data_IF_242291123935
#
_entry.id   IF_242291123935
#
_cell.length_a   1.000
_cell.length_b   1.000
_cell.length_c   1.000
_cell.angle_alpha   90.00
_cell.angle_beta   90.00
_cell.angle_gamma   90.00
#
_symmetry.space_group_name_H-M   'P 1'
#
loop_
_entity.id
_entity.type
_entity.pdbx_description
1 polymer ?
#
# COMPACT_ATOMS: atom_id res chain seq x y z
N UNK A 1 -6.05 4.81 32.25
CA UNK A 1 -6.21 4.34 30.77
C UNK A 1 -5.14 3.32 30.84
N UNK A 2 -4.74 1.95 31.03
CA UNK A 2 -4.23 0.58 30.82
C UNK A 2 -5.01 -0.06 29.79
N UNK A 3 -3.96 -0.77 29.03
CA UNK A 3 -4.87 -1.66 27.69
C UNK A 3 -5.42 -3.13 29.04
N UNK A 4 -6.86 -3.02 28.90
CA UNK A 4 -6.98 -4.32 29.81
C UNK A 4 -7.61 -6.17 28.75
N UNK A 5 -7.58 -5.79 27.51
CA UNK A 5 -8.04 -6.44 27.01
C UNK A 5 -7.48 -6.55 24.96
N UNK A 6 -7.00 -7.24 24.97
CA UNK A 6 -6.92 -7.79 23.34
C UNK A 6 -7.61 -8.78 22.88
N UNK A 7 -8.76 -8.40 21.55
CA UNK A 7 -9.53 -9.24 20.55
C UNK A 7 -9.15 -9.00 19.79
N UNK A 8 -9.54 -10.25 18.74
CA UNK A 8 -9.40 -10.44 17.34
C UNK A 8 -10.50 -11.13 16.78
N UNK A 9 -10.73 -10.63 15.54
CA UNK A 9 -11.92 -10.79 14.53
C UNK A 9 -11.39 -10.76 13.44
N UNK A 10 -12.33 -12.47 12.88
CA UNK A 10 -12.39 -12.33 11.41
C UNK A 10 -13.58 -12.88 10.34
N UNK A 11 -13.99 -13.19 9.46
CA UNK A 11 -14.91 -13.01 8.62
C UNK A 11 -14.47 -14.28 7.44
N UNK A 12 -15.45 -15.12 7.23
CA UNK A 12 -15.11 -16.16 6.61
C UNK A 12 -15.43 -15.57 4.98
N UNK A 13 -16.18 -15.19 4.86
CA UNK A 13 -16.01 -14.08 3.56
C UNK A 13 -14.32 -13.18 3.13
N UNK A 14 -14.06 -13.03 4.08
CA UNK A 14 -12.15 -12.54 3.95
C UNK A 14 -11.68 -12.82 5.03
N UNK A 15 -11.13 -14.50 4.45
CA UNK A 15 -10.12 -14.97 5.56
C UNK A 15 -8.64 -14.41 5.34
N UNK A 16 -8.59 -13.57 4.21
CA UNK A 16 -7.42 -12.51 4.85
C UNK A 16 -7.80 -11.71 5.92
N UNK A 17 -9.06 -11.30 6.15
CA UNK A 17 -8.75 -9.55 7.09
C UNK A 17 -9.07 -10.36 8.55
N UNK A 18 -8.05 -9.69 9.31
CA UNK A 18 -8.20 -9.74 10.89
C UNK A 18 -7.97 -8.21 11.42
N UNK A 19 -9.01 -8.11 12.27
CA UNK A 19 -9.69 -6.58 13.65
C UNK A 19 -8.86 -6.93 14.71
N UNK A 20 -8.49 -5.81 15.21
CA UNK A 20 -7.77 -6.28 16.10
C UNK A 20 -8.52 -5.27 17.05
N UNK A 21 -9.66 -5.46 18.01
CA UNK A 21 -10.02 -4.76 19.55
C UNK A 21 -8.99 -3.90 20.63
N UNK A 22 -8.75 -3.25 20.82
CA UNK A 22 -7.79 -2.56 22.40
C UNK A 22 -8.49 -2.24 23.46
N UNK A 23 -8.69 -3.02 24.29
CA UNK A 23 -9.81 -2.39 25.33
C UNK A 23 -9.30 -1.95 26.27
N UNK A 24 -10.00 -1.20 27.45
CA UNK A 24 -9.28 -0.22 28.18
C UNK A 24 -9.68 0.06 29.30
N UNK A 25 -9.13 0.11 30.93
CA UNK A 25 -9.80 0.36 31.98
C UNK A 25 -10.77 1.28 32.16
N UNK A 26 -10.49 2.29 30.92
CA UNK A 26 -11.56 3.71 31.30
C UNK A 26 -13.24 3.15 30.19
N UNK A 27 -12.71 1.80 30.03
CA UNK A 27 -14.42 1.54 28.57
C UNK A 27 -13.98 1.97 27.29
N UNK A 28 -12.85 2.72 26.99
CA UNK A 28 -12.55 2.57 25.94
C UNK A 28 -12.30 1.66 24.64
N UNK A 29 -12.24 1.53 23.68
CA UNK A 29 -11.79 0.39 22.62
C UNK A 29 -11.25 0.74 21.43
N UNK A 30 -10.07 0.72 20.94
CA UNK A 30 -9.64 1.18 19.62
C UNK A 30 -9.44 -0.14 18.87
N UNK A 31 -9.31 0.28 17.55
CA UNK A 31 -9.69 -0.45 16.48
C UNK A 31 -7.66 -0.51 15.97
N UNK A 32 -7.95 -1.94 15.61
CA UNK A 32 -6.63 -2.26 14.43
C UNK A 32 -7.15 -2.99 12.96
N UNK A 33 -6.20 -3.11 12.31
CA UNK A 33 -6.13 -4.25 11.32
C UNK A 33 -5.08 -4.67 10.70
N UNK A 34 -5.05 -5.39 10.10
CA UNK A 34 -4.27 -6.12 8.95
C UNK A 34 -4.76 -6.89 7.95
N UNK A 35 -4.15 -7.64 6.56
CA UNK A 35 -4.19 -8.16 5.62
C UNK A 35 -3.63 -9.30 5.61
N UNK A 36 -3.79 -10.34 4.69
CA UNK A 36 -3.32 -11.82 4.36
C UNK A 36 -2.85 -12.36 5.71
N UNK A 37 -2.36 -13.74 5.95
CA UNK A 37 -2.13 -14.71 7.20
C UNK A 37 -2.66 -14.60 8.46
N UNK A 38 -4.24 -14.26 8.70
CA UNK A 38 -5.20 -14.12 9.49
C UNK A 38 -4.76 -14.90 10.63
N UNK A 39 -4.63 -15.88 10.66
CA UNK A 39 -4.60 -17.01 11.98
C UNK A 39 -2.87 -17.06 12.48
N UNK A 40 -1.83 -16.50 11.19
CA UNK A 40 -0.91 -16.34 12.29
C UNK A 40 -0.80 -14.73 12.84
N UNK A 41 -1.16 -14.36 11.91
CA UNK A 41 -1.32 -12.87 12.55
C UNK A 41 -2.26 -13.03 14.26
N UNK A 42 -2.92 -13.64 13.88
CA UNK A 42 -4.10 -13.94 15.05
C UNK A 42 -2.66 -14.27 16.46
N UNK A 43 -2.45 -15.26 16.14
CA UNK A 43 -1.62 -15.94 17.01
C UNK A 43 -0.35 -14.85 17.40
N UNK A 44 0.25 -14.56 16.75
CA UNK A 44 1.88 -13.59 16.96
C UNK A 44 0.91 -11.81 17.93
N UNK A 45 -0.18 -11.84 17.52
CA UNK A 45 -0.72 -10.28 18.22
C UNK A 45 -0.75 -10.28 19.55
N UNK A 46 -1.42 -11.77 20.54
CA UNK A 46 -1.71 -12.03 21.52
C UNK A 46 -0.49 -12.45 22.06
N UNK A 47 0.34 -12.86 21.42
CA UNK A 47 2.20 -13.24 21.94
C UNK A 47 2.84 -12.38 22.26
N UNK A 48 2.72 -11.21 21.42
CA UNK A 48 3.94 -10.07 20.80
C UNK A 48 3.12 -8.78 20.89
N UNK A 49 2.56 -7.72 20.98
CA UNK A 49 1.42 -6.86 20.34
C UNK A 49 1.09 -5.85 21.10
N UNK A 50 1.35 -6.43 22.53
CA UNK A 50 0.19 -5.15 23.25
C UNK A 50 0.16 -3.50 23.52
N UNK A 51 2.02 -3.11 23.44
CA UNK A 51 2.42 -2.29 23.31
C UNK A 51 2.99 -1.26 22.19
N UNK A 52 1.96 -0.31 21.86
CA UNK A 52 2.71 0.51 20.22
C UNK A 52 1.25 1.22 20.40
N UNK A 53 1.60 2.52 19.32
CA UNK A 53 0.16 3.79 19.40
C UNK A 53 0.53 4.89 18.54
N UNK A 54 -0.02 5.03 17.11
CA UNK A 54 -0.56 6.26 16.26
C UNK A 54 0.46 6.28 15.03
N UNK A 55 0.16 7.05 13.70
CA UNK A 55 0.57 8.11 12.13
C UNK A 55 0.65 7.63 10.99
N UNK A 56 0.35 8.35 9.30
CA UNK A 56 -0.38 9.33 8.18
C UNK A 56 -0.24 8.80 6.67
N UNK A 57 -1.16 9.39 5.59
CA UNK A 57 -1.86 8.67 4.17
C UNK A 57 -1.52 10.11 2.99
N UNK A 58 -1.85 9.63 1.34
CA UNK A 58 -2.36 10.36 0.22
C UNK A 58 -3.37 9.13 -0.63
N UNK A 59 -2.72 8.76 -1.80
CA UNK A 59 -3.30 8.48 -2.87
C UNK A 59 -2.84 6.84 -4.03
N UNK A 60 -3.72 5.90 -4.80
CA UNK A 60 -3.52 4.93 -5.87
C UNK A 60 -5.03 4.36 -6.30
N UNK A 61 -4.44 3.57 -7.58
CA UNK A 61 -5.88 3.25 -8.51
C UNK A 61 -5.93 1.99 -8.85
N UNK A 62 -6.29 1.01 -7.32
CA UNK A 62 -6.58 -0.53 -7.65
C UNK A 62 -8.54 -0.29 -7.75
N UNK A 63 -8.37 -2.03 -8.25
CA UNK A 63 -9.57 -2.17 -8.55
C UNK A 63 -11.23 -2.92 -7.56
N UNK A 64 -11.98 -3.22 -7.63
CA UNK A 64 -12.81 -3.96 -6.41
C UNK A 64 -13.02 -4.94 -6.05
N UNK A 65 -12.18 -6.49 -7.22
CA UNK A 65 -12.28 -7.24 -7.05
C UNK A 65 -10.76 -7.33 -6.60
N UNK A 66 -9.21 -7.47 -6.43
CA UNK A 66 -8.14 -7.33 -6.68
C UNK A 66 -7.83 -8.15 -5.90
N UNK A 67 -8.69 -7.81 -4.26
CA UNK A 67 -7.73 -8.65 -2.50
C UNK A 67 -8.78 -9.79 -2.90
N UNK A 68 -10.16 -10.71 -3.12
CA UNK A 68 -11.23 -11.19 -2.84
C UNK A 68 -10.98 -12.69 -2.70
N UNK A 69 -9.57 -12.85 -2.99
CA UNK A 69 -9.19 -14.39 -2.30
C UNK A 69 -8.12 -14.43 -2.14
N UNK A 70 -7.66 -16.10 -1.04
CA UNK A 70 -6.87 -15.89 -0.53
C UNK A 70 -5.61 -16.46 -1.20
N UNK A 71 -5.61 -16.71 -2.69
CA UNK A 71 -4.31 -17.12 -3.09
C UNK A 71 -3.65 -15.72 -3.20
N UNK A 72 -2.62 -16.10 -3.50
CA UNK A 72 -1.46 -14.98 -3.38
C UNK A 72 -1.82 -14.12 -4.62
N UNK A 73 -1.30 -13.17 -4.87
CA UNK A 73 -0.82 -11.93 -5.82
C UNK A 73 -0.57 -12.18 -7.33
N UNK A 74 -1.31 -12.63 -7.88
CA UNK A 74 -1.07 -12.71 -9.53
C UNK A 74 -2.13 -12.62 -9.92
N UNK A 75 -1.61 -12.39 -11.65
CA UNK A 75 -2.69 -11.46 -12.40
C UNK A 75 -3.70 -12.18 -12.61
N UNK A 76 -4.03 -13.39 -13.02
CA UNK A 76 -5.47 -14.14 -12.53
C UNK A 76 -6.45 -13.75 -11.32
N UNK A 77 -5.85 -13.16 -9.80
CA UNK A 77 -6.95 -12.60 -9.29
C UNK A 77 -7.36 -11.34 -9.82
N UNK A 78 -7.28 -10.12 -10.68
CA UNK A 78 -7.17 -9.09 -11.19
C UNK A 78 -8.38 -9.01 -11.61
N UNK A 79 -9.51 -10.07 -11.44
CA UNK A 79 -10.95 -9.93 -11.61
C UNK A 79 -11.54 -8.85 -13.08
N UNK A 80 -10.73 -9.73 -13.77
CA UNK A 80 -11.18 -8.43 -14.89
C UNK A 80 -12.85 -8.36 -15.77
N UNK A 81 -13.62 -7.79 -15.06
CA UNK A 81 -15.04 -8.38 -15.34
C UNK A 81 -15.63 -6.85 -16.17
N UNK A 82 -16.68 -6.69 -16.91
CA UNK A 82 -17.53 -5.29 -17.44
C UNK A 82 -18.32 -5.02 -16.19
N UNK A 83 -17.75 -3.98 -15.17
CA UNK A 83 -18.93 -3.41 -14.60
C UNK A 83 -18.32 -2.18 -13.79
N UNK A 84 -19.07 -1.04 -13.70
CA UNK A 84 -19.04 0.14 -12.76
C UNK A 84 -17.86 1.49 -12.99
N UNK A 85 -18.27 2.31 -12.28
CA UNK A 85 -18.15 3.81 -13.10
C UNK A 85 -16.43 4.47 -12.28
N UNK A 86 -15.79 3.27 -11.41
CA UNK A 86 -14.55 3.25 -10.63
C UNK A 86 -13.44 2.20 -10.47
N UNK A 87 -13.75 1.66 -11.48
CA UNK A 87 -12.43 0.42 -11.84
C UNK A 87 -11.54 0.80 -12.10
N UNK A 88 -10.79 1.29 -11.31
CA UNK A 88 -9.20 2.06 -11.66
C UNK A 88 -8.39 0.75 -12.41
N UNK A 89 -8.25 -0.50 -12.06
CA UNK A 89 -7.38 -1.74 -12.90
C UNK A 89 -7.99 -2.07 -14.18
N UNK A 90 -9.06 -2.05 -14.54
CA UNK A 90 -9.70 -2.06 -15.90
C UNK A 90 -9.63 -0.48 -16.58
N UNK A 91 -9.30 0.37 -15.90
CA UNK A 91 -8.97 1.54 -16.31
C UNK A 91 -7.62 1.83 -16.46
N UNK A 92 -6.22 1.43 -16.06
CA UNK A 92 -4.83 1.57 -16.48
C UNK A 92 -5.13 0.32 -17.34
N UNK A 93 -5.33 -0.55 -17.60
CA UNK A 93 -5.20 -0.90 -18.08
C UNK A 93 -5.56 -1.35 -19.97
N UNK A 94 -6.77 -0.64 -19.75
CA UNK A 94 -7.77 -0.45 -21.20
C UNK A 94 -7.95 1.30 -21.10
N UNK A 95 -8.42 2.27 -20.70
CA UNK A 95 -8.65 3.14 -21.08
C UNK A 95 -8.34 4.34 -20.22
N UNK A 96 -6.45 4.14 -19.88
CA UNK A 96 -5.75 4.58 -19.00
C UNK A 96 -5.86 6.53 -18.98
N UNK A 97 -5.93 6.71 -20.13
CA UNK A 97 -6.10 8.19 -20.90
C UNK A 97 -7.96 8.51 -20.18
N UNK A 98 -8.39 8.04 -20.11
CA UNK A 98 -9.93 8.40 -19.65
C UNK A 98 -9.94 7.90 -17.86
N UNK A 99 -8.87 7.54 -17.16
CA UNK A 99 -8.85 7.51 -15.76
C UNK A 99 -8.24 8.46 -15.10
N UNK A 100 -7.28 8.69 -15.97
CA UNK A 100 -6.38 9.93 -15.89
C UNK A 100 -6.97 11.25 -15.78
N UNK A 101 -8.12 11.55 -16.66
CA UNK A 101 -8.61 12.38 -16.90
C UNK A 101 -10.09 12.57 -15.41
N UNK A 102 -10.45 11.70 -15.32
CA UNK A 102 -11.42 11.41 -14.17
C UNK A 102 -10.36 11.59 -13.32
N UNK A 103 -9.24 11.35 -12.52
CA UNK A 103 -8.76 11.50 -11.09
C UNK A 103 -8.25 12.91 -11.19
N UNK A 104 -7.74 13.59 -12.24
CA UNK A 104 -7.56 14.68 -12.39
C UNK A 104 -9.08 15.73 -11.98
N UNK A 105 -10.28 15.52 -13.08
CA UNK A 105 -11.40 16.10 -12.00
C UNK A 105 -11.99 15.88 -10.51
N UNK A 106 -11.15 14.50 -10.08
CA UNK A 106 -11.17 14.60 -8.35
C UNK A 106 -9.97 15.27 -8.10
N UNK A 107 -8.91 15.78 -8.78
CA UNK A 107 -7.40 17.03 -8.27
C UNK A 107 -6.45 16.01 -7.86
N UNK A 108 -6.64 14.81 -8.11
CA UNK A 108 -5.71 13.51 -7.81
C UNK A 108 -4.66 14.14 -9.06
N UNK A 109 -3.60 14.23 -8.85
CA UNK A 109 -2.42 14.51 -9.68
C UNK A 109 -0.93 13.70 -9.36
N UNK A 110 -1.21 12.18 -9.12
CA UNK A 110 -0.07 11.34 -9.08
C UNK A 110 -1.01 10.15 -9.15
N UNK A 111 -0.42 8.77 -9.95
CA UNK A 111 -1.23 7.99 -10.30
C UNK A 111 -0.06 6.26 -10.25
N UNK A 112 -0.35 5.32 -9.60
CA UNK A 112 0.74 4.02 -9.30
C UNK A 112 0.15 3.24 -10.47
N UNK A 113 1.13 2.48 -11.31
CA UNK A 113 0.39 1.94 -11.98
C UNK A 113 1.75 0.45 -12.49
N UNK A 114 0.90 -0.92 -12.55
CA UNK A 114 1.94 -2.04 -12.80
C UNK A 114 1.91 -2.51 -13.91
N UNK A 115 1.80 -2.57 -15.27
CA UNK A 115 1.52 -3.14 -16.41
C UNK A 115 2.60 -4.22 -16.71
N UNK A 116 3.52 -4.34 -16.39
CA UNK A 116 4.66 -5.27 -15.96
C UNK A 116 4.10 -6.55 -15.69
N UNK A 117 3.90 -6.57 -14.87
CA UNK A 117 3.26 -7.91 -13.90
C UNK A 117 2.95 -9.23 -14.70
N UNK A 118 2.16 -9.20 -15.54
CA UNK A 118 1.41 -10.45 -16.37
C UNK A 118 2.91 -10.38 -17.85
N UNK A 119 3.58 -9.13 -17.71
CA UNK A 119 5.31 -10.15 -18.40
C UNK A 119 6.15 -10.87 -17.56
N UNK A 120 5.66 -10.29 -16.42
CA UNK A 120 7.07 -11.17 -15.49
C UNK A 120 6.19 -12.63 -15.00
N UNK A 121 5.12 -12.83 -14.64
CA UNK A 121 4.60 -14.01 -14.36
C UNK A 121 5.14 -15.24 -15.52
N UNK A 122 5.30 -15.17 -16.86
CA UNK A 122 5.51 -15.77 -18.03
C UNK A 122 6.97 -16.56 -18.18
N UNK A 123 7.55 -15.54 -17.41
CA UNK A 123 8.91 -16.02 -16.91
C UNK A 123 9.43 -16.21 -15.83
N UNK A 124 8.35 -15.96 -14.91
CA UNK A 124 8.92 -15.67 -13.07
C UNK A 124 10.33 -14.56 -13.36
N UNK A 125 9.87 -13.79 -13.87
CA UNK A 125 10.98 -12.48 -13.95
C UNK A 125 12.27 -12.64 -14.42
N UNK A 126 12.12 -13.36 -15.26
CA UNK A 126 13.69 -14.04 -15.94
C UNK A 126 13.46 -13.30 -17.21
N UNK A 127 12.81 -13.02 -18.15
CA UNK A 127 13.04 -12.56 -19.11
C UNK A 127 11.54 -11.87 -19.91
N UNK A 128 11.78 -10.90 -20.45
CA UNK A 128 10.62 -9.74 -21.11
C UNK A 128 10.95 -9.80 -22.70
N UNK A 129 9.74 -10.56 -23.39
CA UNK A 129 9.59 -10.26 -25.10
C UNK A 129 9.78 -8.67 -25.33
N UNK A 130 10.36 -8.32 -26.22
CA UNK A 130 9.75 -6.89 -27.01
C UNK A 130 8.82 -6.84 -27.40
N UNK A 131 7.60 -7.78 -27.90
CA UNK A 131 6.53 -7.90 -27.91
C UNK A 131 5.66 -6.91 -26.37
N UNK A 132 6.30 -8.26 -25.50
CA UNK A 132 5.72 -8.03 -24.11
C UNK A 132 5.50 -6.64 -23.38
N UNK A 133 7.29 -6.15 -23.77
CA UNK A 133 7.90 -4.95 -23.23
C UNK A 133 7.05 -3.77 -23.99
N UNK A 134 6.93 -3.67 -25.10
CA UNK A 134 6.27 -2.74 -25.79
C UNK A 134 4.67 -2.36 -25.68
N UNK A 135 3.70 -3.96 -25.66
CA UNK A 135 2.51 -3.51 -25.02
C UNK A 135 2.59 -3.35 -23.20
N UNK A 136 3.20 -3.42 -22.66
CA UNK A 136 3.16 -2.60 -21.14
C UNK A 136 3.85 -1.62 -20.87
N UNK A 137 4.04 -0.45 -22.46
CA UNK A 137 4.61 0.30 -22.15
C UNK A 137 3.38 1.52 -22.98
N UNK A 138 2.26 0.52 -23.63
CA UNK A 138 1.20 1.40 -24.13
C UNK A 138 0.62 2.52 -23.20
N UNK A 139 0.32 1.74 -22.05
CA UNK A 139 -0.94 2.80 -20.61
C UNK A 139 0.65 4.10 -20.22
N UNK A 140 1.60 4.25 -20.38
CA UNK A 140 2.22 4.99 -19.91
C UNK A 140 2.11 6.49 -21.31
N UNK A 141 2.35 5.84 -22.72
CA UNK A 141 1.86 6.55 -23.72
C UNK A 141 0.57 7.05 -24.06
N UNK A 142 -0.75 6.38 -23.78
CA UNK A 142 -1.94 6.81 -23.92
C UNK A 142 -1.78 8.16 -22.81
N UNK A 143 -1.41 7.75 -21.03
CA UNK A 143 -1.36 8.74 -20.09
C UNK A 143 -0.68 10.32 -20.55
N UNK A 144 0.68 9.65 -21.48
CA UNK A 144 1.18 11.42 -21.51
C UNK A 144 0.90 11.98 -22.90
N UNK A 145 -0.04 11.11 -24.14
CA UNK A 145 -0.63 11.72 -24.86
C UNK A 145 -1.79 12.54 -24.15
N UNK A 146 -2.51 11.81 -23.53
CA UNK A 146 -3.80 12.64 -22.94
C UNK A 146 -4.02 14.09 -21.60
N UNK A 147 -2.60 13.81 -20.94
CA UNK A 147 -2.70 14.91 -19.75
C UNK A 147 -1.32 15.43 -19.78
N UNK A 148 -0.08 15.13 -20.76
CA UNK A 148 1.34 15.02 -20.60
C UNK A 148 1.85 15.17 -19.11
N UNK A 149 2.18 16.20 -18.86
CA UNK A 149 2.91 15.98 -17.54
C UNK A 149 2.18 16.67 -16.51
N UNK A 150 1.21 16.74 -16.28
CA UNK A 150 0.41 16.79 -15.59
C UNK A 150 -0.56 16.22 -14.39
N UNK A 151 0.15 14.83 -14.33
CA UNK A 151 0.25 13.68 -13.80
C UNK A 151 1.55 12.88 -13.24
N UNK A 152 2.05 12.75 -11.69
CA UNK A 152 2.96 11.73 -11.79
C UNK A 152 2.67 10.47 -11.73
N UNK A 153 3.35 10.00 -12.49
CA UNK A 153 3.35 8.27 -12.86
C UNK A 153 4.71 7.56 -11.85
N UNK A 154 3.73 6.89 -10.90
CA UNK A 154 4.48 6.17 -10.35
C UNK A 154 4.79 4.35 -10.92
N UNK A 155 5.40 4.14 -10.88
CA UNK A 155 5.92 2.36 -11.23
C UNK A 155 5.84 1.35 -10.47
N UNK A 156 5.14 0.44 -10.89
CA UNK A 156 5.32 -0.55 -9.65
C UNK A 156 5.52 -1.90 -10.66
N UNK A 157 5.87 -2.84 -9.53
CA UNK A 157 6.77 -4.01 -10.05
C UNK A 157 6.40 -5.48 -9.27
N UNK A 158 6.28 -5.17 -8.44
CA UNK A 158 5.82 -6.13 -7.20
C UNK A 158 7.41 -6.90 -6.52
N UNK A 159 8.52 -5.84 -6.59
CA UNK A 159 9.20 -7.49 -6.54
C UNK A 159 8.99 -8.42 -7.42
N UNK A 160 8.82 -8.64 -8.52
CA UNK A 160 8.60 -9.85 -9.11
C UNK A 160 9.90 -10.09 -10.40
N UNK A 161 10.77 -9.11 -10.68
CA UNK A 161 12.07 -9.02 -11.80
C UNK A 161 13.21 -9.45 -11.19
N UNK A 162 14.01 -10.23 -12.00
CA UNK A 162 15.17 -10.21 -11.88
C UNK A 162 16.20 -9.25 -12.54
N UNK A 163 17.38 -8.85 -11.97
CA UNK A 163 17.99 -7.65 -12.61
C UNK A 163 18.20 -7.11 -14.01
N UNK A 164 18.40 -8.46 -14.72
CA UNK A 164 18.49 -8.06 -16.15
C UNK A 164 17.58 -7.39 -17.08
N UNK A 165 16.14 -8.03 -16.60
CA UNK A 165 14.55 -7.60 -17.19
C UNK A 165 14.47 -6.39 -16.62
N UNK A 166 14.90 -6.30 -15.35
CA UNK A 166 14.06 -4.91 -14.87
C UNK A 166 14.99 -3.81 -15.11
N UNK A 167 16.70 -3.69 -15.63
CA UNK A 167 17.25 -2.87 -16.08
C UNK A 167 17.13 -2.94 -17.77
N UNK A 168 16.30 -3.56 -18.06
CA UNK A 168 15.86 -3.59 -19.96
C UNK A 168 14.43 -2.60 -19.23
N UNK A 169 13.50 -2.83 -18.71
CA UNK A 169 12.52 -1.77 -18.69
C UNK A 169 12.41 -0.49 -17.96
N UNK A 170 13.47 -0.47 -17.05
CA UNK A 170 14.23 0.94 -16.46
C UNK A 170 14.54 1.39 -17.99
N UNK A 171 15.16 1.50 -18.52
CA UNK A 171 15.83 2.00 -19.50
C UNK A 171 14.59 2.37 -20.59
N UNK A 172 13.65 1.79 -20.94
CA UNK A 172 12.49 1.75 -22.07
C UNK A 172 11.67 2.71 -21.24
N UNK A 173 11.80 2.82 -19.72
CA UNK A 173 10.71 3.85 -19.76
C UNK A 173 11.38 5.50 -19.67
N UNK A 174 12.69 5.47 -19.66
CA UNK A 174 12.92 6.48 -20.51
C UNK A 174 11.97 7.97 -20.56
N UNK A 175 11.23 7.53 -21.93
CA UNK A 175 10.71 8.57 -22.68
C UNK A 175 9.35 8.86 -21.74
N UNK A 176 9.13 8.55 -20.95
CA UNK A 176 7.75 8.80 -20.25
C UNK A 176 8.11 9.29 -18.81
N UNK A 177 8.96 10.03 -18.42
CA UNK A 177 8.99 10.51 -17.41
C UNK A 177 8.20 10.18 -16.15
N UNK A 178 9.00 9.18 -15.45
CA UNK A 178 8.47 8.25 -14.53
C UNK A 178 8.73 8.97 -13.52
N UNK A 179 8.31 8.79 -12.47
CA UNK A 179 8.51 9.81 -10.77
C UNK A 179 8.71 8.42 -9.88
N UNK A 180 9.11 7.38 -9.86
CA UNK A 180 9.70 6.39 -9.12
C UNK A 180 9.74 5.01 -10.31
N UNK A 181 10.83 4.38 -9.72
CA UNK A 181 10.05 2.90 -9.73
C UNK A 181 10.55 2.14 -8.61
N UNK A 182 8.97 1.27 -8.11
CA UNK A 182 8.88 0.90 -7.17
C UNK A 182 9.20 -0.79 -6.65
N UNK A 183 9.68 -1.27 -5.87
CA UNK A 183 10.49 -2.74 -6.10
C UNK A 183 10.68 -3.51 -7.28
N UNK A 184 12.04 -2.82 -7.67
CA UNK A 184 11.81 -3.19 -9.46
C UNK A 184 13.00 -4.37 -9.64
N UNK A 185 13.34 -5.07 -8.14
CA UNK A 185 13.76 -6.85 -7.88
C UNK A 185 13.52 -6.72 -6.72
N UNK A 186 13.58 -8.29 -6.11
CA UNK A 186 13.20 -8.48 -4.80
C UNK A 186 14.33 -8.33 -3.63
N UNK A 187 13.98 -7.67 -2.82
CA UNK A 187 14.31 -6.60 -1.58
C UNK A 187 15.39 -7.57 -0.49
N UNK A 188 15.87 -8.80 -1.26
CA UNK A 188 16.39 -9.93 -0.27
C UNK A 188 18.16 -9.20 0.05
N UNK A 189 18.44 -8.66 -1.38
CA UNK A 189 20.05 -8.97 -1.76
C UNK A 189 20.54 -7.16 -2.62
N UNK A 190 19.71 -6.45 -1.16
CA UNK A 190 19.36 -4.65 -1.31
C UNK A 190 21.27 -4.22 -2.05
N UNK A 191 22.05 -4.66 -1.85
CA UNK A 191 23.35 -4.35 -2.83
C UNK A 191 22.91 -3.94 -4.31
N UNK A 192 22.27 -5.43 -4.78
CA UNK A 192 21.97 -5.32 -6.55
C UNK A 192 21.10 -4.14 -6.76
N UNK A 193 20.99 -3.09 -5.72
CA UNK A 193 19.76 -1.84 -6.43
C UNK A 193 21.27 -0.95 -6.91
N UNK A 194 22.14 -1.32 -6.63
CA UNK A 194 22.97 -0.02 -7.64
C UNK A 194 23.19 0.20 -8.57
N UNK A 195 23.03 -1.48 -9.18
CA UNK A 195 23.39 -1.84 -10.69
C UNK A 195 21.80 -1.50 -11.22
N UNK A 196 20.73 -1.50 -10.62
CA UNK A 196 19.57 -0.59 -11.15
C UNK A 196 19.40 0.66 -11.38
N UNK A 197 20.05 1.41 -10.13
CA UNK A 197 20.28 3.16 -10.07
C UNK A 197 20.72 3.29 -11.04
N UNK A 198 22.07 2.68 -11.50
CA UNK A 198 23.05 2.76 -12.52
C UNK A 198 22.38 3.10 -13.96
N UNK A 199 21.04 2.91 -14.11
CA UNK A 199 20.09 2.97 -15.47
C UNK A 199 18.70 2.97 -14.86
N UNK A 200 18.76 3.73 -14.38
CA UNK A 200 16.90 4.07 -14.18
C UNK A 200 16.70 5.69 -13.84
N UNK A 201 15.80 6.00 -14.96
CA UNK A 201 15.78 7.18 -15.47
C UNK A 201 14.83 7.90 -14.07
N UNK A 202 14.59 7.16 -13.44
CA UNK A 202 13.50 7.66 -12.05
C UNK A 202 14.18 6.95 -11.10
N UNK A 203 14.11 7.71 -9.79
CA UNK A 203 14.65 7.21 -8.15
C UNK A 203 13.93 5.82 -8.03
N UNK A 204 14.71 4.90 -6.93
CA UNK A 204 13.50 3.55 -6.66
C UNK A 204 13.08 3.72 -5.56
N UNK A 205 11.86 3.62 -5.44
CA UNK A 205 11.09 3.50 -4.49
C UNK A 205 10.90 2.12 -3.55
N UNK A 206 11.70 1.77 -2.57
CA UNK A 206 11.93 0.61 -1.80
C UNK A 206 11.45 0.80 -0.46
N UNK A 207 10.77 0.31 0.63
CA UNK A 207 10.00 -1.10 0.45
C UNK A 207 8.91 -1.07 0.85
N UNK A 208 7.67 -1.72 0.76
CA UNK A 208 6.76 -2.11 1.60
C UNK A 208 7.71 -3.35 2.44
N UNK A 209 7.75 -4.22 1.39
CA UNK A 209 8.72 -5.63 2.36
C UNK A 209 9.73 -5.57 3.36
N UNK A 210 10.17 -4.17 3.40
CA UNK A 210 11.43 -3.76 4.35
C UNK A 210 10.82 -3.69 5.52
N UNK A 211 11.20 -4.20 6.50
CA UNK A 211 11.11 -4.28 8.08
C UNK A 211 11.81 -3.70 9.20
N UNK A 212 11.47 -3.05 9.87
CA UNK A 212 12.16 -2.21 11.41
C UNK A 212 13.18 -1.35 10.76
N UNK A 213 13.61 -0.87 11.58
CA UNK A 213 14.68 0.42 10.83
C UNK A 213 15.86 -0.09 10.42
N UNK A 214 16.30 -1.67 11.29
CA UNK A 214 17.39 -2.24 9.96
C UNK A 214 17.38 -2.11 8.65
N UNK A 215 16.23 -3.06 8.27
CA UNK A 215 15.99 -3.70 6.88
C UNK A 215 16.09 -1.91 5.76
N UNK A 216 15.61 -0.91 6.34
CA UNK A 216 15.65 0.48 5.85
C UNK A 216 17.30 0.94 5.79
N UNK A 217 17.82 0.68 7.36
CA UNK A 217 19.23 1.76 6.98
C UNK A 217 20.15 0.84 6.22
N UNK A 218 19.58 -0.80 5.99
CA UNK A 218 20.69 -1.21 5.18
C UNK A 218 20.36 -0.91 3.41
N UNK A 219 19.13 -0.67 3.53
CA UNK A 219 18.95 0.40 2.40
C UNK A 219 19.57 1.13 1.99
N UNK A 220 19.55 2.56 2.87
CA UNK A 220 19.93 4.00 3.10
C UNK A 220 21.99 3.21 3.35
N UNK A 221 22.67 2.64 3.28
CA UNK A 221 23.91 2.12 3.07
C UNK A 221 23.94 1.40 1.72
N UNK A 222 22.95 1.61 0.87
CA UNK A 222 23.28 1.23 -0.58
C UNK A 222 23.61 2.23 -1.05
N UNK A 223 23.34 3.72 -0.63
CA UNK A 223 23.72 4.71 -1.16
C UNK A 223 22.93 5.64 -2.45
N UNK A 224 22.39 4.28 -3.07
CA UNK A 224 21.34 4.60 -3.87
C UNK A 224 19.50 4.38 -4.09
N UNK A 225 19.56 4.60 -2.43
CA UNK A 225 17.80 5.10 -2.50
C UNK A 225 17.37 6.37 -2.19
N UNK A 226 16.38 6.19 -2.67
CA UNK A 226 14.92 7.40 -3.52
C UNK A 226 14.40 7.59 -2.80
N UNK A 227 13.35 7.08 -2.74
CA UNK A 227 11.59 7.32 -2.29
C UNK A 227 11.80 6.37 -1.16
N UNK A 228 12.20 6.54 0.02
CA UNK A 228 11.55 5.54 1.64
C UNK A 228 10.34 5.06 1.98
N UNK A 229 10.23 4.15 1.17
CA UNK A 229 8.72 3.59 1.25
C UNK A 229 8.70 2.47 2.32
N UNK A 230 7.10 2.49 2.85
CA UNK A 230 7.03 1.41 4.40
C UNK A 230 5.59 1.05 4.22
N UNK A 231 5.12 0.00 4.47
CA UNK A 231 3.75 -0.17 5.20
C UNK A 231 4.11 -0.29 6.65
N UNK A 232 2.85 0.75 6.99
CA UNK A 232 3.33 0.38 8.69
C UNK A 232 2.62 -0.69 9.32
N UNK A 233 2.31 -1.88 8.85
CA UNK A 233 1.30 -3.01 9.46
C UNK A 233 2.49 -4.10 9.25
N UNK A 234 3.46 -4.00 7.99
CA UNK A 234 4.61 -4.94 7.89
C UNK A 234 5.90 -4.33 8.21
N UNK A 235 6.37 -3.35 8.51
CA UNK A 235 7.71 -2.62 8.78
C UNK A 235 7.69 -2.26 10.40
N UNK A 236 6.58 -3.06 10.89
CA UNK A 236 7.20 -3.15 12.81
C UNK A 236 6.02 -1.97 13.50
N UNK A 237 5.01 -1.51 13.01
CA UNK A 237 4.56 -0.93 12.94
C UNK A 237 4.81 0.71 13.11
N UNK A 238 4.08 1.73 13.60
CA UNK A 238 4.32 3.02 13.71
C UNK A 238 5.34 3.71 14.49
N UNK A 239 5.76 2.99 15.80
CA UNK A 239 6.66 2.76 16.24
C UNK A 239 8.58 2.67 15.89
N UNK A 240 8.17 2.29 14.66
CA UNK A 240 9.38 1.75 13.92
C UNK A 240 9.05 2.59 12.71
N UNK A 241 7.83 3.14 11.92
CA UNK A 241 7.34 3.67 11.12
C UNK A 241 8.02 5.01 11.23
N UNK A 242 8.09 5.94 11.74
CA UNK A 242 8.06 7.21 12.87
C UNK A 242 9.81 7.39 13.01
N UNK A 243 10.72 6.00 13.25
CA UNK A 243 12.03 6.00 13.02
C UNK A 243 12.31 5.81 11.81
N UNK A 244 12.05 5.43 10.94
CA UNK A 244 12.62 5.13 9.24
C UNK A 244 12.79 6.73 9.02
N UNK A 245 11.22 7.14 9.20
CA UNK A 245 11.23 8.71 8.50
C UNK A 245 11.98 9.48 8.78
N UNK A 246 12.08 9.76 10.07
CA UNK A 246 13.40 10.51 10.80
C UNK A 246 14.99 10.19 10.35
N UNK A 247 15.11 8.90 9.89
CA UNK A 247 16.38 8.65 9.39
C UNK A 247 16.52 8.77 7.61
N UNK A 248 15.37 8.48 6.87
CA UNK A 248 15.49 8.53 5.73
C UNK A 248 15.17 10.32 5.70
N UNK A 249 15.02 11.16 6.80
CA UNK A 249 15.51 12.87 6.64
C UNK A 249 16.68 13.12 6.87
N UNK A 250 17.34 12.37 7.72
CA UNK A 250 18.94 12.50 7.83
C UNK A 250 19.62 12.33 6.45
N UNK A 251 19.17 11.34 5.68
CA UNK A 251 19.56 11.19 3.92
C UNK A 251 19.51 12.06 2.97
N UNK A 252 17.81 13.11 3.32
CA UNK A 252 17.37 13.92 2.32
C UNK A 252 16.60 13.26 1.80
N UNK A 253 16.08 11.94 2.33
CA UNK A 253 15.30 11.03 1.33
C UNK A 253 13.71 11.64 1.97
N UNK A 254 13.13 11.33 0.72
CA UNK A 254 11.02 11.08 1.66
C UNK A 254 10.73 10.01 1.78
N UNK A 255 9.86 10.11 2.58
CA UNK A 255 8.85 8.91 2.77
C UNK A 255 7.79 8.55 1.53
N UNK A 256 7.59 7.59 2.05
CA UNK A 256 5.63 7.06 0.97
C UNK A 256 5.33 6.07 1.68
N UNK A 257 4.52 6.10 2.56
CA UNK A 257 3.33 5.24 3.30
C UNK A 257 2.96 4.62 2.52
N UNK A 258 3.06 3.31 2.39
CA UNK A 258 1.82 2.21 1.90
C UNK A 258 0.26 2.01 2.75
N UNK A 259 -0.44 1.64 1.40
CA UNK A 259 -2.05 1.23 1.94
C UNK A 259 -2.58 0.06 0.87
N UNK A 260 -3.11 0.37 0.28
CA UNK A 260 -3.82 -0.54 -0.84
C UNK A 260 -4.31 -1.62 0.09
N UNK A 261 -4.72 -1.95 1.35
CA UNK A 261 -5.35 -2.92 2.34
C UNK A 261 -6.32 -2.84 2.76
N UNK A 262 -6.20 -1.76 4.31
CA UNK A 262 -7.62 -2.11 5.13
C UNK A 262 -7.79 -0.33 5.27
N UNK A 263 -9.02 -0.43 5.81
CA UNK A 263 -9.35 1.02 6.21
C UNK A 263 -8.44 1.55 7.43
N UNK A 264 -8.25 0.50 8.30
CA UNK A 264 -7.35 1.03 9.37
C UNK A 264 -5.91 0.93 9.25
N UNK A 265 -5.39 0.72 8.27
CA UNK A 265 -4.05 0.67 7.43
C UNK A 265 -3.97 2.10 6.88
N UNK A 266 -4.81 2.36 5.82
CA UNK A 266 -5.01 3.80 5.48
C UNK A 266 -5.58 4.82 6.95
N UNK A 267 -6.30 3.86 8.06
CA UNK A 267 -6.32 4.72 8.71
C UNK A 267 -5.47 5.18 9.98
N UNK A 268 -4.55 4.78 10.28
CA UNK A 268 -3.47 4.70 11.09
C UNK A 268 -2.10 5.18 10.62
N UNK A 269 -1.87 4.77 9.18
CA UNK A 269 -1.77 5.17 8.65
C UNK A 269 -1.99 6.43 8.05
N UNK A 270 -2.78 7.00 9.05
CA UNK A 270 -3.71 8.35 8.86
C UNK A 270 -3.23 9.45 9.84
N UNK A 271 -2.52 9.20 10.97
CA UNK A 271 -1.60 10.82 11.28
C UNK A 271 -0.11 11.44 11.18
N UNK A 272 1.06 10.54 10.77
CA UNK A 272 2.46 10.76 10.23
C UNK A 272 2.73 11.54 9.01
N UNK A 273 2.74 10.87 7.83
CA UNK A 273 2.49 12.29 6.31
C UNK A 273 2.35 13.55 6.81
N UNK A 274 1.47 13.94 7.78
CA UNK A 274 1.23 15.48 8.37
C UNK A 274 1.83 15.11 10.53
N UNK A 275 3.17 14.94 10.09
CA UNK A 275 4.11 14.77 11.52
C UNK A 275 5.43 14.47 10.85
N UNK A 276 5.59 13.78 10.25
CA UNK A 276 7.11 13.84 9.84
C UNK A 276 7.48 14.34 8.47
N UNK A 277 8.24 15.42 8.55
CA UNK A 277 8.76 16.86 7.80
C UNK A 277 8.94 16.17 6.24
N UNK A 278 9.24 15.26 6.24
CA UNK A 278 10.14 14.30 4.36
C UNK A 278 9.10 13.08 4.39
N UNK A 279 7.75 13.43 4.70
CA UNK A 279 6.54 12.64 4.11
C UNK A 279 5.93 13.64 2.74
N UNK A 280 6.14 12.87 1.74
CA UNK A 280 5.96 13.08 0.20
C UNK A 280 3.82 12.86 0.21
N UNK A 281 4.25 11.79 0.36
CA UNK A 281 2.89 10.68 -0.07
C UNK A 281 2.49 9.82 1.09
N UNK A 282 1.39 9.15 0.40
CA UNK A 282 1.64 7.86 0.88
C UNK A 282 0.45 7.61 -0.15
N UNK A 283 0.45 6.38 -0.19
CA UNK A 283 -1.29 5.69 -1.00
C UNK A 283 -2.38 5.55 -0.01
N UNK A 284 -3.60 5.65 -1.09
CA UNK A 284 -5.12 5.14 -0.12
C UNK A 284 -5.76 5.02 -1.64
N UNK A 285 -6.76 3.52 -1.82
CA UNK A 285 -7.50 3.37 -3.24
C UNK A 285 -8.98 4.42 -3.32
N UNK A 286 -9.03 4.47 -4.45
CA UNK A 286 -10.58 5.34 -4.44
C UNK A 286 -11.51 4.26 -4.78
N UNK A 287 -11.54 3.17 -5.30
CA UNK A 287 -12.68 2.10 -5.18
C UNK A 287 -12.55 1.69 -3.63
N UNK A 288 -11.70 1.76 -2.95
CA UNK A 288 -11.84 1.24 -1.84
C UNK A 288 -12.80 2.37 -0.34
N UNK A 289 -12.27 3.37 -0.63
CA UNK A 289 -12.34 4.33 0.23
C UNK A 289 -14.07 4.62 -0.26
N UNK A 290 -14.25 4.49 -1.29
CA UNK A 290 -15.78 4.90 -1.60
C UNK A 290 -16.69 3.57 -1.70
N UNK A 291 -16.18 2.74 -1.42
CA UNK A 291 -17.12 1.26 -1.70
C UNK A 291 -17.08 0.49 -0.14
N UNK A 292 -16.38 -0.66 -0.45
CA UNK A 292 -16.41 -1.49 0.87
C UNK A 292 -15.67 -0.90 1.87
N UNK A 293 -14.85 -0.14 2.62
CA UNK A 293 -14.22 -0.30 3.53
C UNK A 293 -15.18 1.43 4.44
N UNK A 294 -16.29 1.79 4.13
CA UNK A 294 -17.40 2.55 5.02
C UNK A 294 -18.10 1.37 5.47
N UNK A 295 -18.92 0.41 5.18
CA UNK A 295 -19.20 -1.04 5.79
C UNK A 295 -18.29 -1.36 7.04
N UNK A 296 -17.35 -1.10 6.89
CA UNK A 296 -16.30 -1.98 8.03
C UNK A 296 -15.91 -1.01 9.52
N UNK A 297 -16.16 0.41 8.96
CA UNK A 297 -15.59 1.36 9.66
C UNK A 297 -16.43 2.60 10.13
N UNK A 298 -16.34 2.81 11.51
CA UNK A 298 -17.49 4.18 11.56
C UNK A 298 -17.43 5.72 11.18
N UNK A 299 -15.96 5.64 10.60
CA UNK A 299 -15.28 6.74 9.54
C UNK A 299 -14.39 6.67 8.86
N UNK A 300 -13.80 7.28 7.90
CA UNK A 300 -12.70 6.98 7.16
C UNK A 300 -12.09 8.79 6.90
N UNK A 301 -10.85 8.58 6.11
CA UNK A 301 -10.17 9.52 6.16
C UNK A 301 -10.96 10.17 5.05
N UNK A 302 -10.71 11.44 4.88
CA UNK A 302 -11.55 12.11 3.85
C UNK A 302 -10.88 12.99 2.44
N UNK A 303 -10.68 12.01 1.16
CA UNK A 303 -10.50 12.75 0.06
C UNK A 303 -10.75 13.60 -0.24
N UNK A 304 -10.18 14.76 -0.89
CA UNK A 304 -11.06 15.95 -1.65
C UNK A 304 -9.43 16.85 -2.07
N UNK A 305 -10.09 17.07 -3.51
CA UNK A 305 -9.24 18.15 -4.42
C UNK A 305 -7.75 17.50 -4.38
N UNK A 306 -7.38 16.24 -4.15
CA UNK A 306 -6.32 15.05 -4.05
C UNK A 306 -5.54 15.17 -3.22
N UNK A 307 -6.42 16.08 -1.86
CA UNK A 307 -6.07 15.93 -0.52
C UNK A 307 -6.31 14.84 0.10
N UNK A 308 -5.89 14.49 1.47
CA UNK A 308 -6.39 13.54 2.14
C UNK A 308 -6.38 13.72 3.94
N UNK A 309 -6.89 13.87 4.66
CA UNK A 309 -7.15 13.71 6.30
C UNK A 309 -8.03 12.53 6.84
N UNK A 310 -7.46 12.62 8.57
CA UNK A 310 -8.06 12.18 9.11
C UNK A 310 -10.05 12.23 9.21
N UNK A 311 -10.79 11.17 9.59
CA UNK A 311 -12.13 11.48 10.57
C UNK A 311 -11.54 11.94 11.67
N UNK A 312 -12.56 12.75 11.96
CA UNK A 312 -12.26 13.58 13.35
C UNK A 312 -12.87 12.83 14.87
N UNK A 313 -11.63 13.22 15.70
CA UNK A 313 -11.60 12.35 16.49
C UNK A 313 -10.18 12.44 17.42
N UNK A 314 -10.44 11.71 19.10
CA UNK A 314 -9.28 11.10 19.52
C UNK A 314 -8.52 9.71 18.92
N UNK A 315 -7.19 8.96 18.92
CA UNK A 315 -6.98 8.41 18.64
C UNK A 315 -6.99 8.11 16.86
N UNK A 316 -7.47 6.94 16.47
CA UNK A 316 -7.33 6.86 14.93
C UNK A 316 -8.63 7.70 14.52
N UNK A 317 -9.48 8.25 15.24
CA UNK A 317 -10.90 9.33 14.55
C UNK A 317 -11.90 7.92 13.58
N UNK A 318 -11.72 6.58 14.15
CA UNK A 318 -12.41 5.79 13.62
C UNK A 318 -12.33 4.39 14.61
N UNK A 319 -13.54 3.67 14.30
CA UNK A 319 -13.68 1.96 15.48
C UNK A 319 -14.35 1.25 14.42
N UNK A 320 -14.63 0.40 14.59
CA UNK A 320 -15.37 -0.91 13.92
C UNK A 320 -16.87 -0.54 13.63
N UNK A 321 -17.48 -0.50 12.26
CA UNK A 321 -18.54 -0.40 12.04
C UNK A 321 -19.85 -1.40 13.28
N UNK A 322 -20.91 -0.93 14.36
CA UNK A 322 -21.06 -1.77 15.41
C UNK A 322 -22.19 -3.12 15.00
N UNK A 323 -22.51 -2.37 13.57
CA UNK A 323 -23.36 -3.64 12.98
C UNK A 323 -22.69 -5.05 12.04
N UNK A 324 -21.22 -4.88 12.03
CA UNK A 324 -20.53 -5.42 10.97
C UNK A 324 -21.03 -6.71 11.57
N UNK A 325 -21.51 -7.43 12.65
CA UNK A 325 -21.91 -8.89 12.30
C UNK A 325 -23.42 -8.94 11.87
N UNK A 326 -23.77 -7.64 11.31
CA UNK A 326 -25.40 -7.99 10.73
C UNK A 326 -25.09 -7.78 8.93
N UNK A 327 -23.68 -7.51 8.80
CA UNK A 327 -23.72 -7.00 6.94
C UNK A 327 -22.69 -8.70 6.49
N UNK A 328 -21.78 -9.20 7.59
CA UNK A 328 -20.73 -9.70 7.22
C UNK A 328 -21.06 -11.28 8.53
N UNK A 329 -20.60 -12.46 7.60
CA UNK A 329 -20.46 -13.60 9.24
C UNK A 329 -18.63 -13.66 10.10
N UNK A 330 -18.99 -12.92 10.92
CA UNK A 330 -18.28 -12.72 11.91
C UNK A 330 -17.96 -13.97 12.71
N UNK A 331 -16.73 -13.81 12.90
CA UNK A 331 -15.99 -14.72 13.80
C UNK A 331 -15.33 -14.13 15.12
N UNK A 332 -15.02 -14.23 16.07
CA UNK A 332 -14.99 -13.59 17.13
C UNK A 332 -14.19 -13.94 18.16
N UNK A 333 -13.09 -14.20 18.46
CA UNK A 333 -11.79 -15.33 19.63
C UNK A 333 -11.29 -13.63 20.67
N UNK A 334 -11.34 -14.64 21.72
CA UNK A 334 -11.09 -13.77 22.94
C UNK A 334 -9.84 -14.65 24.08
N UNK A 335 -9.40 -13.73 24.62
CA UNK A 335 -8.32 -14.47 25.75
C UNK A 335 -8.18 -13.98 26.70
N UNK A 336 -8.20 -13.90 27.81
CA UNK A 336 -8.06 -13.26 29.54
C UNK A 336 -6.56 -13.91 29.96
N UNK A 337 -6.78 -12.80 31.47
CA UNK A 337 -6.02 -12.77 32.32
C UNK A 337 -6.13 -14.09 33.25
N UNK A 338 -7.04 -15.22 33.19
CA UNK A 338 -6.66 -16.39 33.01
C UNK A 338 -6.61 -17.42 32.82
N UNK A 339 -6.27 -16.92 31.61
CA UNK A 339 -6.21 -17.69 30.21
C UNK A 339 -4.59 -17.83 29.59
N UNK A 340 -3.61 -17.50 30.90
CA UNK A 340 -2.27 -16.52 30.38
C UNK A 340 -1.32 -17.46 31.67
#
# INVERSE_FOLDING_TARGET
>A
MKITKLETVRVAERANLIWVLVHTDEGLTGLGETFFGAETVESYIHEYVAPRKEIRTYNTCAGTEYIKKSTGQTTGNYGLSTGSDYDDLNGFLNRADELAHSLLEEGITAMKIWPFDAAAEKTRGQYISPSDLNAALQPFEKIRNAVGDKIDIMVEFHSMWQLLPAMQIAKALTPYSTFWHEDPIKMDSLSSLRRYADVSPAPISASETLATRWGFRDYLETGVAGIVMLDISWCGGLSEARKIASMAEAWHLPIAPHDCTGPVVLGASTHLSLNAPNALVQESVRAFYKTWYRDLVTALPEVKNGMITVPPGPGLGMDLNPDLDKVFTVTRRFSNLADM
#
